data_IF_674589836339
#
_entry.id   IF_674589836339
#
_cell.length_a   1.000
_cell.length_b   1.000
_cell.length_c   1.000
_cell.angle_alpha   90.00
_cell.angle_beta   90.00
_cell.angle_gamma   90.00
#
_symmetry.space_group_name_H-M   'P 1'
#
loop_
_entity.id
_entity.type
_entity.pdbx_description
1 polymer ?
#
# COMPACT_ATOMS: atom_id res chain seq x y z
N UNK A 1 34.85 10.57 -12.23
CA UNK A 1 33.37 11.40 -12.32
C UNK A 1 32.45 10.72 -11.45
N UNK A 2 31.98 11.78 -10.45
CA UNK A 2 31.17 11.44 -9.06
C UNK A 2 29.81 11.49 -9.89
N UNK A 3 29.04 10.21 -9.36
CA UNK A 3 27.88 9.21 -9.31
C UNK A 3 26.67 10.40 -8.37
N UNK A 4 27.76 11.46 -7.50
CA UNK A 4 27.26 11.77 -6.68
C UNK A 4 26.20 13.29 -6.92
N UNK A 5 25.88 13.63 -8.93
CA UNK A 5 25.35 14.48 -9.29
C UNK A 5 23.99 13.97 -9.94
N UNK A 6 23.34 12.83 -9.17
CA UNK A 6 21.78 12.97 -10.02
C UNK A 6 20.65 13.07 -9.23
N UNK A 7 20.47 14.65 -8.31
CA UNK A 7 19.29 14.88 -8.43
C UNK A 7 17.85 14.21 -8.82
N UNK A 8 18.02 14.15 -10.27
CA UNK A 8 16.57 13.77 -10.98
C UNK A 8 16.46 12.30 -10.47
N UNK A 9 17.40 11.46 -10.17
CA UNK A 9 17.22 10.25 -9.62
C UNK A 9 16.59 10.33 -8.21
N UNK A 10 16.60 10.69 -7.33
CA UNK A 10 16.21 10.80 -6.34
C UNK A 10 14.71 11.56 -6.08
N UNK A 11 14.82 12.81 -6.98
CA UNK A 11 13.08 13.48 -7.48
C UNK A 11 12.24 12.46 -7.99
N UNK A 12 12.97 11.53 -8.83
CA UNK A 12 12.12 10.75 -9.80
C UNK A 12 11.25 9.04 -8.65
N UNK A 13 12.23 9.03 -7.22
CA UNK A 13 12.29 7.81 -7.00
C UNK A 13 10.93 8.48 -5.73
N UNK A 14 11.33 10.12 -5.25
CA UNK A 14 10.48 10.53 -4.37
C UNK A 14 8.67 10.29 -5.27
N UNK A 15 8.98 11.16 -6.66
CA UNK A 15 7.86 10.97 -7.19
C UNK A 15 6.88 9.88 -7.43
N UNK A 16 7.63 8.76 -7.72
CA UNK A 16 7.00 6.99 -7.46
C UNK A 16 6.43 6.82 -6.44
N UNK A 17 7.37 7.50 -5.26
CA UNK A 17 7.07 7.17 -3.73
C UNK A 17 6.02 7.74 -3.26
N UNK A 18 5.55 8.81 -3.86
CA UNK A 18 4.43 9.51 -3.54
C UNK A 18 3.07 9.00 -4.61
N UNK A 19 3.23 8.74 -5.62
CA UNK A 19 2.36 7.91 -6.52
C UNK A 19 1.46 6.61 -5.94
N UNK A 20 2.86 5.85 -5.28
CA UNK A 20 2.12 4.08 -4.70
C UNK A 20 1.92 4.69 -3.46
N UNK A 21 2.62 5.44 -2.55
CA UNK A 21 1.77 6.31 -1.48
C UNK A 21 0.32 6.76 -1.58
N UNK A 22 -0.20 7.19 -2.79
CA UNK A 22 -1.68 7.64 -2.79
C UNK A 22 -2.48 6.14 -3.35
N UNK A 23 -1.85 5.43 -4.41
CA UNK A 23 -2.22 4.07 -4.75
C UNK A 23 -2.85 3.16 -3.44
N UNK A 24 -1.77 3.45 -2.27
CA UNK A 24 -1.93 2.28 -1.18
C UNK A 24 -3.00 2.92 -0.13
N UNK A 25 -2.69 4.22 0.09
CA UNK A 25 -3.70 5.14 0.63
C UNK A 25 -5.20 4.66 0.04
N UNK A 26 -5.70 4.99 -1.02
CA UNK A 26 -6.84 5.15 -1.62
C UNK A 26 -7.75 3.83 -1.18
N UNK A 27 -6.94 2.64 -1.93
CA UNK A 27 -7.86 1.39 -1.33
C UNK A 27 -7.92 0.54 0.21
N UNK A 28 -6.39 1.43 0.73
CA UNK A 28 -6.88 1.36 2.47
C UNK A 28 -7.99 1.99 3.11
N UNK A 29 -8.25 3.33 2.68
CA UNK A 29 -8.97 4.20 3.20
C UNK A 29 -10.87 3.52 2.90
N UNK A 30 -11.04 2.72 1.55
CA UNK A 30 -12.00 2.08 0.66
C UNK A 30 -12.27 0.38 1.71
N UNK A 31 -10.83 -0.34 2.34
CA UNK A 31 -11.36 -1.30 2.73
C UNK A 31 -11.55 -1.07 3.98
N UNK A 32 -11.89 0.35 4.77
CA UNK A 32 -12.21 0.28 6.11
C UNK A 32 -13.05 1.30 5.77
N UNK A 33 -13.51 1.97 4.97
CA UNK A 33 -15.35 2.20 4.96
C UNK A 33 -15.77 0.70 4.22
N UNK A 34 -15.33 0.12 3.63
CA UNK A 34 -16.02 -1.38 3.93
C UNK A 34 -16.06 -2.60 4.59
N UNK A 35 -14.95 -2.49 5.52
CA UNK A 35 -15.41 -3.05 7.05
C UNK A 35 -16.24 -3.07 7.79
N UNK A 36 -16.09 -1.55 7.93
CA UNK A 36 -17.01 -0.95 8.87
C UNK A 36 -18.52 -0.75 8.28
N UNK A 37 -19.14 -0.96 7.42
CA UNK A 37 -20.35 -1.56 6.20
C UNK A 37 -20.31 -2.77 6.76
N UNK A 38 -19.46 -3.71 6.96
CA UNK A 38 -19.72 -4.93 6.81
C UNK A 38 -19.70 -5.30 8.61
N UNK A 39 -19.56 -4.77 9.09
CA UNK A 39 -19.33 -4.61 10.44
C UNK A 39 -21.21 -4.18 10.83
N UNK A 40 -21.17 -3.51 10.38
CA UNK A 40 -23.17 -2.82 10.56
C UNK A 40 -23.96 -3.67 10.01
N UNK A 41 -24.03 -4.35 8.71
CA UNK A 41 -24.33 -5.18 8.23
C UNK A 41 -24.79 -6.82 8.85
N UNK A 42 -23.68 -7.23 9.42
CA UNK A 42 -23.81 -8.24 10.60
C UNK A 42 -24.42 -8.13 12.05
N UNK A 43 -24.28 -6.79 12.70
CA UNK A 43 -25.02 -6.31 13.55
C UNK A 43 -26.71 -6.44 13.48
N UNK A 44 -27.01 -5.74 12.33
CA UNK A 44 -27.92 -5.58 11.99
C UNK A 44 -29.24 -5.91 10.75
N UNK A 45 -28.63 -6.98 10.01
CA UNK A 45 -28.90 -7.18 8.63
C UNK A 45 -30.32 -6.35 8.31
N UNK A 46 -31.51 -6.70 8.84
CA UNK A 46 -32.74 -6.43 8.17
C UNK A 46 -32.93 -4.38 7.86
N UNK A 47 -32.14 -3.77 8.94
CA UNK A 47 -31.71 -2.56 9.57
C UNK A 47 -31.32 -1.80 7.87
N UNK A 48 -30.23 -2.66 7.66
CA UNK A 48 -29.04 -2.37 6.46
C UNK A 48 -29.16 -2.89 5.05
N UNK A 49 -30.04 -3.74 4.88
CA UNK A 49 -30.34 -4.20 3.69
C UNK A 49 -31.01 -3.50 2.47
N UNK A 50 -31.24 -2.55 2.58
CA UNK A 50 -32.42 -1.94 1.92
C UNK A 50 -31.60 -0.17 1.88
N UNK A 51 -30.66 -0.09 2.66
CA UNK A 51 -30.30 0.93 1.98
C UNK A 51 -28.40 0.70 1.63
N UNK A 52 -27.72 -0.54 1.52
CA UNK A 52 -26.33 -0.60 1.30
C UNK A 52 -26.22 -1.56 0.60
N UNK A 53 -27.36 -1.62 -0.22
CA UNK A 53 -27.11 -3.17 -1.17
C UNK A 53 -26.23 -2.36 -2.54
N UNK A 54 -24.55 -3.06 -2.31
CA UNK A 54 -23.24 -2.42 -3.07
C UNK A 54 -22.99 -3.89 -3.56
N UNK A 55 -22.85 -3.67 -5.02
CA UNK A 55 -22.72 -5.32 -5.48
C UNK A 55 -21.11 -5.84 -4.88
N UNK A 56 -20.37 -4.58 -4.45
CA UNK A 56 -18.86 -4.97 -3.78
C UNK A 56 -18.81 -5.40 -2.25
N UNK A 57 -20.41 -4.58 -1.44
CA UNK A 57 -20.84 -5.70 -0.18
C UNK A 57 -21.15 -6.82 -0.67
N UNK A 58 -22.41 -7.08 -1.69
CA UNK A 58 -22.61 -8.69 -1.40
C UNK A 58 -21.28 -9.91 -1.60
N UNK A 59 -20.33 -9.26 -3.27
CA UNK A 59 -19.23 -10.20 -2.61
C UNK A 59 -18.81 -10.46 -2.23
N UNK A 60 -18.05 -9.53 -0.47
CA UNK A 60 -17.55 -9.80 0.61
C UNK A 60 -18.46 -10.55 1.43
N UNK A 61 -20.23 -10.52 1.10
CA UNK A 61 -20.95 -11.39 2.26
C UNK A 61 -20.57 -12.46 1.70
N UNK A 62 -20.94 -12.92 0.24
CA UNK A 62 -20.90 -14.08 0.05
C UNK A 62 -19.27 -15.12 0.21
N UNK A 63 -18.11 -14.15 0.20
CA UNK A 63 -17.03 -14.86 0.46
C UNK A 63 -16.62 -14.73 1.78
N UNK A 64 -17.57 -14.39 2.91
CA UNK A 64 -17.35 -14.56 4.63
C UNK A 64 -16.54 -13.52 4.56
N UNK A 65 -16.29 -13.09 4.33
CA UNK A 65 -14.82 -12.26 4.61
C UNK A 65 -14.77 -11.37 6.33
N UNK A 66 -14.47 -11.96 7.19
CA UNK A 66 -13.95 -11.28 8.44
C UNK A 66 -13.75 -9.81 8.11
N UNK A 67 -14.75 -8.66 8.69
CA UNK A 67 -14.63 -7.68 9.00
C UNK A 67 -13.44 -7.01 9.45
N UNK A 68 -12.50 -7.89 10.37
CA UNK A 68 -11.41 -7.56 11.55
C UNK A 68 -9.97 -7.63 10.30
N UNK A 69 -10.80 -8.76 9.28
CA UNK A 69 -9.43 -9.02 8.60
C UNK A 69 -9.09 -7.81 8.01
N UNK A 70 -10.28 -7.05 6.79
CA UNK A 70 -10.47 -6.19 5.74
C UNK A 70 -10.21 -4.81 6.68
N UNK A 71 -10.10 -4.48 7.88
CA UNK A 71 -9.89 -3.70 8.36
C UNK A 71 -7.99 -3.53 8.75
N UNK A 72 -7.29 -4.58 9.34
CA UNK A 72 -6.35 -4.66 9.10
C UNK A 72 -6.20 -4.37 8.22
N UNK A 73 -6.22 -4.90 7.27
CA UNK A 73 -5.83 -4.79 5.66
C UNK A 73 -5.79 -3.76 5.03
N UNK A 74 -6.46 -2.88 5.45
CA UNK A 74 -6.97 -0.91 5.10
C UNK A 74 -5.79 -0.51 6.47
N UNK A 75 -5.66 -0.60 7.58
CA UNK A 75 -4.96 0.02 7.99
C UNK A 75 -3.18 -0.36 7.79
N UNK A 76 -2.91 -1.56 7.31
CA UNK A 76 -1.63 -1.84 7.16
C UNK A 76 -1.46 -0.74 5.46
N UNK A 77 -2.54 -0.93 4.60
CA UNK A 77 -2.11 0.15 3.60
C UNK A 77 -2.26 1.91 3.96
N UNK A 78 -2.95 2.08 5.11
CA UNK A 78 -2.65 3.72 5.41
C UNK A 78 -1.52 3.50 6.11
N UNK A 79 -0.69 2.48 6.72
CA UNK A 79 0.73 2.86 6.98
C UNK A 79 2.02 2.79 6.47
N UNK A 80 1.71 1.51 5.29
CA UNK A 80 2.69 1.83 4.01
C UNK A 80 2.48 3.12 3.38
N UNK A 81 1.12 3.41 3.27
CA UNK A 81 1.35 5.01 2.52
C UNK A 81 1.59 6.59 3.06
N UNK A 82 1.80 6.18 4.28
CA UNK A 82 2.28 7.07 5.27
C UNK A 82 4.40 6.83 5.24
N UNK A 83 4.28 5.91 5.48
CA UNK A 83 5.95 5.24 5.61
C UNK A 83 6.41 5.82 4.01
N UNK A 84 5.51 5.62 2.91
CA UNK A 84 5.97 5.92 1.51
C UNK A 84 5.65 7.46 1.76
N UNK A 85 5.04 8.30 2.17
CA UNK A 85 4.97 9.90 2.21
C UNK A 85 6.33 10.38 3.05
N UNK A 86 6.25 10.03 4.29
CA UNK A 86 7.54 10.22 4.97
C UNK A 86 8.70 9.63 4.25
N UNK A 87 8.94 8.74 3.56
CA UNK A 87 10.40 8.33 2.29
C UNK A 87 10.13 9.61 1.42
N UNK A 88 9.32 9.96 0.72
CA UNK A 88 9.25 11.52 0.01
C UNK A 88 9.95 12.09 0.25
N UNK A 89 9.88 12.51 1.57
CA UNK A 89 10.50 13.88 2.24
C UNK A 89 11.67 13.53 2.53
N UNK A 90 12.05 12.35 3.25
CA UNK A 90 13.91 12.22 3.41
C UNK A 90 14.43 11.62 2.03
N UNK A 91 13.71 11.36 0.89
CA UNK A 91 14.70 11.45 -0.15
C UNK A 91 14.65 12.52 -1.02
N UNK A 92 13.87 13.60 -0.94
CA UNK A 92 14.03 15.09 -0.93
C UNK A 92 15.06 15.81 -0.30
N UNK A 93 14.86 15.80 0.94
CA UNK A 93 15.72 16.42 1.98
C UNK A 93 17.40 15.30 1.87
N UNK A 94 17.53 14.56 1.32
CA UNK A 94 18.57 12.87 1.22
C UNK A 94 18.80 13.02 2.82
N UNK A 95 17.75 12.89 3.25
CA UNK A 95 18.12 12.22 4.42
C UNK A 95 18.04 10.26 4.91
N UNK A 96 19.24 9.76 4.83
CA UNK A 96 19.59 8.67 5.11
C UNK A 96 17.96 7.86 6.30
N UNK A 97 18.00 8.22 6.65
CA UNK A 97 17.25 7.94 8.11
C UNK A 97 15.69 7.63 7.52
N UNK A 98 14.94 8.70 6.91
CA UNK A 98 13.86 9.23 6.39
C UNK A 98 13.37 8.24 4.92
N UNK A 99 14.69 8.33 4.24
CA UNK A 99 14.13 8.00 2.43
C UNK A 99 14.64 6.90 2.76
N UNK A 100 15.76 6.14 3.46
CA UNK A 100 16.30 4.81 3.07
C UNK A 100 15.46 4.14 3.86
N UNK A 101 15.35 4.22 5.28
CA UNK A 101 14.49 3.12 6.21
C UNK A 101 13.05 3.17 5.69
N UNK A 102 12.22 4.60 5.69
CA UNK A 102 11.15 4.52 5.36
C UNK A 102 10.39 3.96 3.87
N UNK A 103 11.29 4.14 3.17
CA UNK A 103 11.32 3.51 1.84
C UNK A 103 11.55 1.81 2.17
N UNK A 104 12.37 1.29 2.91
CA UNK A 104 12.30 -0.60 3.19
C UNK A 104 11.52 -0.59 3.58
N UNK A 105 10.68 0.02 4.77
CA UNK A 105 9.66 -0.99 5.34
C UNK A 105 8.57 -0.71 4.87
N UNK A 106 8.29 0.57 4.01
CA UNK A 106 7.50 0.49 2.92
C UNK A 106 7.40 -0.60 2.21
N UNK A 107 8.48 -1.29 1.22
CA UNK A 107 8.45 -2.02 0.55
C UNK A 107 8.10 -3.24 1.41
N UNK A 108 8.62 -4.05 2.09
CA UNK A 108 8.08 -4.68 3.13
C UNK A 108 6.73 -4.67 3.19
N UNK A 109 6.14 -3.36 3.96
CA UNK A 109 5.10 -3.32 4.06
C UNK A 109 4.16 -3.94 2.84
N UNK A 110 4.50 -3.37 1.67
CA UNK A 110 3.44 -3.69 0.25
C UNK A 110 3.63 -4.96 0.27
N UNK A 111 4.54 -5.54 0.72
CA UNK A 111 5.04 -7.00 0.16
C UNK A 111 4.51 -7.95 1.19
N UNK A 112 3.43 -7.62 2.55
CA UNK A 112 3.32 -8.41 3.06
C UNK A 112 1.58 -8.16 2.80
N UNK A 113 1.37 -6.66 2.90
CA UNK A 113 0.02 -6.65 2.34
C UNK A 113 -0.26 -7.13 1.10
N UNK A 114 0.50 -7.50 -0.19
CA UNK A 114 0.91 -8.01 -1.06
C UNK A 114 0.02 -9.17 -1.00
N UNK A 115 0.79 -10.00 0.07
CA UNK A 115 0.50 -11.68 0.38
C UNK A 115 -0.75 -11.64 1.14
N UNK A 116 -1.18 -10.82 2.31
CA UNK A 116 -2.48 -11.13 2.93
C UNK A 116 -3.94 -10.98 2.59
N UNK A 117 -3.70 -9.93 0.91
CA UNK A 117 -4.54 -9.55 -0.10
C UNK A 117 -4.65 -10.82 -0.52
N UNK A 118 -3.78 -11.78 -1.08
CA UNK A 118 -4.20 -12.73 -1.74
C UNK A 118 -4.77 -13.80 -0.72
N UNK A 119 -4.43 -14.02 0.36
CA UNK A 119 -5.23 -14.97 1.32
C UNK A 119 -6.74 -14.57 1.57
N UNK A 120 -6.74 -13.29 2.17
CA UNK A 120 -8.14 -12.74 2.43
C UNK A 120 -8.73 -12.68 1.14
N UNK A 121 -8.75 -11.74 0.25
CA UNK A 121 -9.88 -11.29 -0.41
C UNK A 121 -9.73 -12.39 -1.60
N UNK A 122 -11.45 -12.70 -1.95
CA UNK A 122 -11.81 -13.45 -3.08
C UNK A 122 -11.32 -12.79 -4.27
N UNK A 123 -10.87 -14.11 -5.15
CA UNK A 123 -9.83 -13.83 -6.43
C UNK A 123 -10.75 -12.88 -7.55
N UNK A 124 -12.06 -13.03 -7.55
CA UNK A 124 -13.01 -11.73 -8.32
C UNK A 124 -12.65 -10.34 -8.17
N UNK A 125 -12.58 -9.97 -6.56
CA UNK A 125 -11.70 -8.83 -6.16
C UNK A 125 -10.29 -8.26 -6.34
N UNK A 126 -9.59 -9.34 -6.30
CA UNK A 126 -7.86 -9.50 -6.57
C UNK A 126 -8.04 -9.29 -8.15
N UNK A 127 -8.69 -9.98 -8.77
CA UNK A 127 -8.62 -9.95 -10.75
C UNK A 127 -9.08 -8.57 -10.99
N UNK A 128 -10.22 -7.91 -10.10
CA UNK A 128 -11.09 -6.79 -10.39
C UNK A 128 -10.25 -5.67 -10.48
N UNK A 129 -9.03 -6.08 -9.51
CA UNK A 129 -7.65 -4.76 -9.41
C UNK A 129 -6.91 -5.23 -10.69
N UNK A 130 -6.66 -6.06 -11.31
CA UNK A 130 -5.60 -6.28 -12.67
C UNK A 130 -4.51 -6.35 -11.74
N UNK A 131 -4.19 -6.43 -11.10
CA UNK A 131 -2.68 -6.87 -10.47
C UNK A 131 -2.40 -8.61 -10.45
N UNK A 132 -1.92 -9.17 -11.25
CA UNK A 132 -1.12 -10.47 -11.13
C UNK A 132 -0.17 -9.88 -9.73
N UNK A 133 0.23 -11.17 -9.00
CA UNK A 133 1.21 -11.22 -7.90
C UNK A 133 2.69 -10.40 -8.13
N UNK A 134 2.69 -11.04 -9.32
CA UNK A 134 4.25 -10.15 -9.84
C UNK A 134 4.28 -8.88 -9.93
N UNK A 135 3.55 -8.50 -10.64
CA UNK A 135 3.22 -6.78 -10.63
C UNK A 135 2.93 -5.88 -9.34
N UNK A 136 2.27 -6.79 -8.48
CA UNK A 136 2.75 -5.94 -6.63
C UNK A 136 3.62 -6.34 -5.97
N UNK A 137 4.46 -7.05 -6.33
CA UNK A 137 6.07 -7.89 -6.20
C UNK A 137 7.13 -6.59 -6.83
N UNK A 138 6.91 -6.07 -7.68
CA UNK A 138 7.79 -5.65 -9.03
C UNK A 138 8.17 -4.16 -8.22
N UNK A 139 7.10 -3.13 -7.46
CA UNK A 139 7.46 -2.15 -6.70
C UNK A 139 8.30 -2.33 -5.58
N UNK A 140 7.86 -3.04 -4.69
CA UNK A 140 8.74 -3.14 -3.22
C UNK A 140 9.84 -3.63 -3.63
N UNK A 141 10.10 -4.67 -4.54
CA UNK A 141 11.64 -5.18 -5.10
C UNK A 141 12.36 -4.21 -5.91
N UNK A 142 11.73 -3.51 -6.38
CA UNK A 142 12.54 -2.13 -7.36
C UNK A 142 13.04 -1.22 -6.67
N UNK A 143 12.18 -0.84 -5.53
CA UNK A 143 12.66 0.39 -4.61
C UNK A 143 13.53 -0.16 -3.56
N UNK A 144 13.44 -1.27 -2.80
CA UNK A 144 14.65 -2.07 -2.25
C UNK A 144 15.83 -1.99 -3.43
N UNK A 145 16.01 -2.25 -4.26
CA UNK A 145 17.51 -2.31 -5.58
C UNK A 145 17.80 -0.96 -5.72
N UNK A 146 16.88 0.33 -6.15
CA UNK A 146 16.95 1.09 -5.87
C UNK A 146 17.99 1.72 -4.98
N UNK A 147 17.39 1.93 -3.56
CA UNK A 147 18.23 1.99 -2.38
C UNK A 147 19.05 1.61 -1.98
N UNK A 148 18.81 0.28 -2.05
CA UNK A 148 20.23 -0.76 -1.11
C UNK A 148 21.35 -0.79 -2.34
N UNK A 149 21.12 -0.37 -3.47
CA UNK A 149 21.86 -1.09 -4.69
C UNK A 149 22.36 0.45 -5.37
N UNK A 150 21.70 0.97 -5.93
CA UNK A 150 21.76 2.78 -6.94
C UNK A 150 22.30 3.63 -5.95
N UNK A 151 21.07 4.26 -5.67
CA UNK A 151 21.19 5.90 -4.38
C UNK A 151 21.51 5.15 -3.00
N UNK A 152 22.50 4.08 -2.75
CA UNK A 152 22.76 3.28 -1.43
C UNK A 152 23.79 5.01 -0.99
N UNK A 153 25.09 5.17 -1.95
CA UNK A 153 26.16 6.12 -1.81
C UNK A 153 25.49 7.00 -1.46
N UNK A 154 24.08 7.54 -2.61
CA UNK A 154 23.61 9.36 -1.94
C UNK A 154 22.98 9.48 -1.16
N UNK A 155 22.41 8.46 -0.50
CA UNK A 155 21.64 8.82 0.86
C UNK A 155 22.65 8.29 1.87
N UNK A 156 24.01 7.85 1.39
CA UNK A 156 25.01 7.98 2.82
C UNK A 156 25.61 9.00 3.19
N UNK A 157 25.74 10.28 2.67
CA UNK A 157 26.37 11.57 2.67
C UNK A 157 25.99 11.94 3.72
N UNK A 158 27.29 11.14 5.21
CA UNK A 158 27.60 12.24 5.62
C UNK A 158 28.34 13.47 5.13
#
# INVERSE_FOLDING_TARGET
MAISDRPGGLTALAALNGFFAISCGFPGLQRILSSSRLHAHLQDPEATADRWSNRDLESLIAADVDPQQMELLGILGLVVALLLAVSVWGLLKRNHWAGKWGSTLAAVGMASISWLAVEVLPTDLVRGVGMNLVRQMFYPLFLLIMIHGIFRKDLRLR
#
